data_IF_119472566863
#
_entry.id   IF_119472566863
#
_cell.length_a   1.000
_cell.length_b   1.000
_cell.length_c   1.000
_cell.angle_alpha   90.00
_cell.angle_beta   90.00
_cell.angle_gamma   90.00
#
_symmetry.space_group_name_H-M   'P 1'
#
loop_
_entity.id
_entity.type
_entity.pdbx_description
1 polymer ?
#
# COMPACT_ATOMS: atom_id res chain seq x y z
N UNK A 1 19.15 14.70 32.97
CA UNK A 1 19.87 15.78 31.99
C UNK A 1 18.46 15.17 30.92
N UNK A 2 17.68 16.09 30.88
CA UNK A 2 16.26 15.57 29.48
C UNK A 2 17.06 15.76 28.31
N UNK A 3 17.12 14.36 27.87
CA UNK A 3 17.26 13.87 26.12
C UNK A 3 16.22 14.76 25.68
N UNK A 4 16.65 15.95 25.17
CA UNK A 4 15.65 16.28 23.98
C UNK A 4 15.30 14.90 22.99
N UNK A 5 13.68 14.87 23.21
CA UNK A 5 13.60 13.51 22.32
C UNK A 5 13.41 14.66 20.69
N UNK A 6 13.91 14.34 19.67
CA UNK A 6 13.84 15.09 18.56
C UNK A 6 12.73 14.34 18.00
N UNK A 7 11.34 14.63 17.75
CA UNK A 7 10.14 14.25 17.11
C UNK A 7 9.98 13.37 15.51
N UNK A 8 9.28 12.61 15.77
CA UNK A 8 9.35 11.74 14.38
C UNK A 8 9.35 12.55 13.49
N UNK A 9 8.75 13.25 13.17
CA UNK A 9 9.02 14.10 11.79
C UNK A 9 10.57 14.75 11.61
N UNK A 10 11.81 15.52 12.71
CA UNK A 10 12.80 15.61 12.75
C UNK A 10 13.49 14.61 12.54
N UNK A 11 13.04 13.55 12.30
CA UNK A 11 14.12 12.27 12.57
C UNK A 11 13.94 11.90 10.90
N UNK A 12 12.57 11.57 10.32
CA UNK A 12 12.17 11.57 9.01
C UNK A 12 13.23 12.81 8.16
N UNK A 13 13.05 13.79 8.70
CA UNK A 13 13.80 15.27 8.05
C UNK A 13 15.01 14.93 8.03
N UNK A 14 15.82 14.91 8.70
CA UNK A 14 17.17 14.12 8.97
C UNK A 14 17.76 12.95 8.07
N UNK A 15 16.85 12.02 8.33
CA UNK A 15 17.09 11.02 7.27
C UNK A 15 17.04 11.67 6.11
N UNK A 16 15.84 12.18 5.63
CA UNK A 16 15.77 12.66 4.00
C UNK A 16 17.28 13.48 3.28
N UNK A 17 17.60 14.35 4.28
CA UNK A 17 18.50 14.83 3.92
C UNK A 17 20.19 14.11 3.88
N UNK A 18 20.49 13.26 4.68
CA UNK A 18 21.38 12.58 4.88
C UNK A 18 21.44 11.34 3.92
N UNK A 19 19.89 11.25 3.19
CA UNK A 19 20.00 10.32 2.14
C UNK A 19 20.24 11.14 0.85
N UNK A 20 19.97 12.21 0.72
CA UNK A 20 20.32 12.91 -0.35
C UNK A 20 21.81 13.33 -0.58
N UNK A 21 22.61 14.34 0.84
CA UNK A 21 23.83 14.25 0.63
C UNK A 21 24.95 13.11 0.16
N UNK A 22 24.18 11.63 0.89
CA UNK A 22 24.80 10.24 0.50
C UNK A 22 24.90 9.97 -0.87
N UNK A 23 23.77 10.12 -1.60
CA UNK A 23 23.58 10.29 -2.86
C UNK A 23 24.00 10.95 -3.73
N UNK A 24 24.00 11.95 -3.81
CA UNK A 24 25.13 13.68 -4.07
C UNK A 24 26.44 13.04 -3.83
N UNK A 25 26.95 12.25 -2.97
CA UNK A 25 28.38 12.25 -2.54
C UNK A 25 29.18 10.61 -3.34
N UNK A 26 28.12 10.15 -3.18
CA UNK A 26 28.36 8.98 -4.26
C UNK A 26 28.15 9.09 -5.34
N UNK A 27 27.27 9.91 -6.32
CA UNK A 27 27.15 10.40 -7.42
C UNK A 27 28.42 11.32 -7.97
N UNK A 28 29.19 11.97 -7.31
CA UNK A 28 30.43 12.63 -7.44
C UNK A 28 31.47 12.19 -7.36
N UNK A 29 31.53 11.18 -6.45
CA UNK A 29 33.22 10.76 -5.96
C UNK A 29 33.53 9.13 -6.05
N UNK A 30 32.38 8.35 -6.61
CA UNK A 30 32.55 7.18 -7.03
C UNK A 30 32.63 6.65 -8.35
N UNK A 31 33.30 6.46 -8.57
CA UNK A 31 33.94 5.82 -9.94
C UNK A 31 32.88 4.23 -10.85
N UNK A 32 32.86 3.87 -9.31
CA UNK A 32 32.02 2.70 -8.97
C UNK A 32 30.87 2.75 -8.64
N UNK A 33 30.22 3.62 -8.62
CA UNK A 33 28.84 4.27 -8.40
C UNK A 33 27.66 3.11 -8.65
N UNK A 34 27.75 2.12 -9.85
CA UNK A 34 26.54 1.56 -10.54
C UNK A 34 26.90 0.57 -9.71
N UNK A 35 27.86 0.21 -9.11
CA UNK A 35 28.63 -1.30 -7.73
C UNK A 35 27.32 -0.79 -6.66
N UNK A 36 28.04 0.11 -6.37
CA UNK A 36 27.34 0.50 -4.48
C UNK A 36 26.05 0.84 -4.69
N UNK A 37 24.90 1.50 -5.83
CA UNK A 37 23.85 1.21 -5.60
C UNK A 37 23.35 -0.05 -5.68
N UNK A 38 23.74 -0.89 -7.00
CA UNK A 38 23.51 -2.43 -7.14
C UNK A 38 23.31 -3.35 -5.49
N UNK A 39 24.67 -3.16 -5.58
CA UNK A 39 24.75 -4.56 -4.37
C UNK A 39 24.70 -3.46 -2.79
N UNK A 40 24.46 -2.48 -2.80
CA UNK A 40 24.24 -1.86 -1.00
C UNK A 40 22.95 -1.26 -1.58
N UNK A 41 22.83 -0.26 -1.66
CA UNK A 41 21.87 0.57 -1.65
C UNK A 41 20.72 -0.26 -2.14
N UNK A 42 20.50 -0.81 -2.95
CA UNK A 42 18.78 -1.34 -3.52
C UNK A 42 19.18 -2.25 -2.71
N UNK A 43 19.83 -3.67 -2.32
CA UNK A 43 19.31 -4.70 -1.58
C UNK A 43 18.94 -3.89 -0.06
N UNK A 44 19.57 -2.81 0.57
CA UNK A 44 19.19 -2.31 1.68
C UNK A 44 17.40 -1.77 1.20
N UNK A 45 17.18 -1.15 0.26
CA UNK A 45 16.13 -0.88 0.04
C UNK A 45 14.74 -2.04 0.12
N UNK A 46 15.01 -3.03 -0.79
CA UNK A 46 14.38 -4.25 -0.48
C UNK A 46 14.15 -4.49 0.75
N UNK A 47 15.12 -4.97 1.65
CA UNK A 47 15.23 -5.14 2.61
C UNK A 47 14.18 -4.24 3.66
N UNK A 48 14.37 -3.34 3.39
CA UNK A 48 13.20 -2.35 4.07
C UNK A 48 11.67 -2.42 3.81
N UNK A 49 11.22 -2.24 2.80
CA UNK A 49 10.32 -3.09 1.81
C UNK A 49 9.98 -4.02 2.16
N UNK A 50 10.59 -5.21 2.21
CA UNK A 50 10.32 -6.52 2.84
C UNK A 50 9.96 -6.64 4.38
N UNK A 51 10.46 -6.12 4.87
CA UNK A 51 10.45 -6.06 6.64
C UNK A 51 8.92 -4.75 6.52
N UNK A 52 8.73 -3.62 6.35
CA UNK A 52 7.74 -3.12 6.32
C UNK A 52 6.10 -4.02 5.71
N UNK A 53 6.23 -4.54 4.78
CA UNK A 53 5.74 -5.58 4.22
C UNK A 53 5.38 -6.80 5.17
N UNK A 54 5.97 -7.36 5.45
CA UNK A 54 5.76 -8.39 7.09
C UNK A 54 5.30 -7.81 8.28
N UNK A 55 5.41 -7.05 8.22
CA UNK A 55 4.13 -5.86 9.81
C UNK A 55 2.91 -5.57 9.43
N UNK A 56 2.87 -4.63 7.84
CA UNK A 56 1.83 -4.27 7.52
C UNK A 56 0.26 -5.58 7.16
N UNK A 57 1.20 -6.69 6.09
CA UNK A 57 0.29 -7.53 5.89
C UNK A 57 -0.69 -7.96 6.62
N UNK A 58 -0.40 -8.30 8.34
CA UNK A 58 -1.13 -8.87 9.52
C UNK A 58 -1.87 -7.94 9.84
N UNK A 59 -1.19 -6.79 10.14
CA UNK A 59 -2.13 -5.71 10.68
C UNK A 59 -3.31 -5.70 9.61
N UNK A 60 -3.14 -5.34 8.68
CA UNK A 60 -4.25 -5.00 7.93
C UNK A 60 -5.46 -6.16 7.63
N UNK A 61 -5.12 -7.73 7.98
CA UNK A 61 -6.25 -8.66 7.87
C UNK A 61 -6.08 -8.56 9.36
N UNK A 62 -5.85 -8.39 10.09
CA UNK A 62 -6.29 -8.56 11.74
C UNK A 62 -7.72 -7.36 11.96
N UNK A 63 -7.23 -6.17 11.60
CA UNK A 63 -7.82 -4.89 11.93
C UNK A 63 -9.34 -5.17 10.59
N UNK A 64 -8.92 -5.26 9.58
CA UNK A 64 -10.22 -5.60 8.83
C UNK A 64 -10.97 -6.28 9.66
N UNK A 65 -10.15 -7.76 10.00
CA UNK A 65 -11.16 -8.76 10.26
C UNK A 65 -12.05 -8.23 11.38
N UNK A 66 -11.43 -8.00 12.51
CA UNK A 66 -11.89 -7.02 13.59
C UNK A 66 -12.85 -6.44 13.32
N UNK A 67 -12.65 -4.86 12.48
CA UNK A 67 -13.84 -3.88 12.33
C UNK A 67 -14.98 -4.83 11.48
N UNK A 68 -14.55 -5.52 10.61
CA UNK A 68 -15.79 -5.89 10.06
C UNK A 68 -17.29 -7.07 11.02
N UNK A 69 -15.94 -8.12 11.64
CA UNK A 69 -16.70 -8.73 12.96
C UNK A 69 -17.11 -8.00 14.01
N UNK A 70 -16.71 -6.62 14.11
CA UNK A 70 -17.39 -5.46 15.15
C UNK A 70 -18.56 -5.30 15.13
N UNK A 71 -18.83 -4.98 13.14
CA UNK A 71 -20.37 -4.48 13.13
C UNK A 71 -21.60 -4.61 13.34
N UNK A 72 -21.19 -6.77 13.21
CA UNK A 72 -22.51 -7.47 13.41
C UNK A 72 -23.41 -7.63 12.74
N UNK A 73 -23.45 -7.17 11.53
CA UNK A 73 -24.85 -6.81 10.59
C UNK A 73 -24.62 -6.61 9.24
N UNK A 74 -24.44 -7.81 8.49
CA UNK A 74 -23.81 -7.39 6.92
C UNK A 74 -24.52 -6.50 6.17
N UNK A 75 -25.87 -6.43 6.41
CA UNK A 75 -26.82 -5.40 5.65
C UNK A 75 -26.52 -4.14 5.84
N UNK A 76 -25.69 -3.64 7.17
CA UNK A 76 -25.14 -2.12 7.70
C UNK A 76 -24.17 -2.24 6.82
N UNK A 77 -23.53 -3.04 7.05
CA UNK A 77 -21.85 -3.44 6.54
C UNK A 77 -21.89 -3.20 5.18
N UNK A 78 -23.17 -3.51 3.87
CA UNK A 78 -23.21 -3.55 2.94
C UNK A 78 -23.28 -2.01 2.78
N UNK A 79 -24.34 -1.28 2.93
CA UNK A 79 -24.55 0.29 3.18
C UNK A 79 -23.70 1.03 3.18
N UNK A 80 -22.96 0.72 4.40
CA UNK A 80 -21.63 1.70 4.81
C UNK A 80 -20.42 1.66 3.24
N UNK A 81 -20.32 0.43 2.97
CA UNK A 81 -19.40 -0.26 2.06
C UNK A 81 -19.49 0.30 0.86
N UNK A 82 -20.88 0.49 0.53
CA UNK A 82 -21.51 0.65 -0.85
C UNK A 82 -21.26 2.40 -1.00
N UNK A 83 -21.46 3.16 0.26
CA UNK A 83 -21.12 5.04 0.63
C UNK A 83 -19.60 5.27 0.26
N UNK A 84 -19.24 4.48 0.93
CA UNK A 84 -17.34 4.73 1.17
C UNK A 84 -16.83 4.57 -0.36
N UNK A 85 -17.47 3.54 -0.96
CA UNK A 85 -16.57 3.11 -2.09
C UNK A 85 -17.24 4.80 -3.46
N UNK A 86 -18.70 5.14 -3.05
CA UNK A 86 -18.78 6.16 -4.07
C UNK A 86 -18.30 7.06 -3.27
N UNK A 87 -18.06 7.36 -2.61
CA UNK A 87 -17.40 8.77 -1.88
C UNK A 87 -15.85 8.22 -2.42
N UNK A 88 -15.42 7.32 -2.11
CA UNK A 88 -14.04 7.27 -2.89
C UNK A 88 -14.13 7.40 -4.51
N UNK A 89 -15.29 7.13 -5.24
CA UNK A 89 -14.52 7.20 -6.83
C UNK A 89 -14.97 8.39 -6.91
N UNK A 90 -15.56 9.39 -6.48
CA UNK A 90 -15.94 11.13 -6.68
C UNK A 90 -14.89 11.74 -6.37
N UNK A 91 -13.82 11.76 -4.78
CA UNK A 91 -12.65 12.31 -4.83
C UNK A 91 -11.67 11.93 -5.54
N UNK A 92 -11.73 10.51 -5.65
CA UNK A 92 -10.39 10.11 -6.72
C UNK A 92 -10.42 10.66 -8.25
N UNK A 93 -11.77 10.67 -8.70
CA UNK A 93 -11.90 11.30 -10.31
C UNK A 93 -11.48 12.60 -10.03
N UNK A 94 -12.12 13.62 -8.91
CA UNK A 94 -11.74 15.35 -8.91
C UNK A 94 -10.00 15.29 -8.59
N UNK A 95 -9.71 13.99 -7.78
CA UNK A 95 -7.94 14.45 -7.97
C UNK A 95 -7.59 14.29 -9.30
N UNK A 96 -7.48 13.20 -9.74
CA UNK A 96 -7.25 13.06 -11.30
C UNK A 96 -7.74 14.12 -12.11
N UNK A 97 -8.88 14.66 -12.24
CA UNK A 97 -8.73 15.99 -12.71
C UNK A 97 -8.11 17.10 -12.33
N UNK A 98 -7.80 17.50 -11.20
CA UNK A 98 -6.67 18.54 -10.43
C UNK A 98 -5.60 18.18 -10.49
N UNK A 99 -4.95 16.70 -10.57
CA UNK A 99 -3.40 16.72 -11.28
C UNK A 99 -3.42 16.85 -12.57
N UNK A 100 -4.29 16.57 -13.44
CA UNK A 100 -3.91 16.77 -14.70
C UNK A 100 -4.11 18.41 -15.31
N UNK A 101 -4.90 18.68 -14.79
CA UNK A 101 -4.81 20.38 -15.04
C UNK A 101 -3.95 20.78 -14.39
N UNK A 102 -2.92 20.39 -13.54
CA UNK A 102 -2.10 20.89 -12.57
C UNK A 102 -0.95 20.98 -14.00
N UNK A 103 -0.67 19.24 -13.83
CA UNK A 103 -0.03 18.95 -15.06
C UNK A 103 0.16 19.95 -16.68
N UNK A 104 -0.98 19.97 -16.17
CA UNK A 104 -1.04 20.60 -17.87
C UNK A 104 -0.57 22.24 -17.96
N UNK A 105 -1.33 22.57 -16.71
CA UNK A 105 -1.04 24.32 -16.20
C UNK A 105 0.62 24.67 -16.11
N UNK A 106 1.41 23.37 -15.42
CA UNK A 106 2.67 24.05 -14.61
C UNK A 106 3.67 23.40 -15.87
N UNK A 107 3.48 22.27 -16.40
CA UNK A 107 4.23 21.65 -17.75
C UNK A 107 5.50 21.18 -17.10
N UNK A 108 5.40 20.55 -15.71
CA UNK A 108 6.66 20.02 -15.08
C UNK A 108 7.60 19.33 -15.88
N UNK A 109 8.93 19.72 -15.99
CA UNK A 109 9.54 18.60 -17.22
C UNK A 109 9.69 19.60 -18.12
N UNK A 110 8.98 20.69 -18.86
CA UNK A 110 9.38 21.19 -19.89
C UNK A 110 10.52 22.03 -19.96
N UNK A 111 11.91 21.67 -20.70
CA UNK A 111 13.13 22.30 -20.58
C UNK A 111 14.19 20.70 -19.98
N UNK A 112 13.37 19.37 -19.50
CA UNK A 112 14.46 18.29 -19.54
C UNK A 112 14.71 18.32 -20.63
N UNK A 113 15.91 18.01 -21.41
CA UNK A 113 16.61 17.21 -22.17
C UNK A 113 16.51 15.63 -22.07
N UNK A 114 15.37 14.91 -22.93
CA UNK A 114 15.59 13.79 -22.56
C UNK A 114 16.39 12.73 -23.03
N UNK A 115 17.35 13.34 -24.23
CA UNK A 115 18.69 12.69 -24.34
C UNK A 115 19.60 12.76 -23.41
N UNK A 116 19.46 13.73 -22.10
CA UNK A 116 20.44 13.64 -21.36
C UNK A 116 19.69 12.91 -19.94
N UNK A 117 18.83 12.35 -19.94
CA UNK A 117 18.25 11.18 -19.04
C UNK A 117 18.56 9.53 -19.86
N UNK A 118 19.80 9.13 -19.34
CA UNK A 118 20.44 7.87 -20.01
C UNK A 118 18.99 7.12 -19.77
N UNK A 119 18.90 5.97 -20.77
CA UNK A 119 17.68 4.96 -20.57
C UNK A 119 17.44 4.29 -19.13
N UNK A 120 16.46 5.29 -18.30
CA UNK A 120 15.84 4.66 -17.72
C UNK A 120 15.12 3.58 -17.96
N UNK A 121 15.29 2.08 -17.60
CA UNK A 121 14.28 0.92 -17.63
C UNK A 121 13.11 1.18 -17.31
N UNK A 122 12.03 1.76 -18.24
CA UNK A 122 11.06 1.68 -18.44
C UNK A 122 10.26 0.55 -18.91
N UNK A 123 11.13 -0.20 -18.93
CA UNK A 123 10.18 -1.49 -19.52
C UNK A 123 9.06 -2.30 -18.35
N UNK A 124 9.38 -2.13 -16.81
CA UNK A 124 8.33 -2.77 -16.21
C UNK A 124 6.85 -1.48 -16.06
N UNK A 125 7.36 -0.19 -16.46
CA UNK A 125 6.63 0.55 -16.69
C UNK A 125 5.31 0.27 -18.32
N UNK A 126 6.03 -0.23 -18.72
CA UNK A 126 5.25 -0.51 -20.57
C UNK A 126 4.62 -1.30 -20.34
N UNK A 127 5.46 -2.47 -19.92
CA UNK A 127 4.74 -4.06 -19.59
C UNK A 127 3.09 -3.56 -18.63
N UNK A 128 3.21 -3.63 -17.79
CA UNK A 128 2.28 -2.64 -17.06
C UNK A 128 1.19 -1.82 -17.35
N UNK A 129 1.80 -0.63 -18.37
CA UNK A 129 0.65 -0.27 -19.44
C UNK A 129 -0.12 -1.11 -20.72
N UNK A 130 1.10 -2.00 -21.03
CA UNK A 130 0.65 -3.23 -22.10
C UNK A 130 -0.56 -4.00 -21.73
N UNK A 131 -0.49 -4.33 -20.42
CA UNK A 131 -0.94 -4.95 -19.91
C UNK A 131 -2.57 -4.45 -19.28
N UNK A 132 -2.93 -3.39 -18.93
CA UNK A 132 -3.74 -2.23 -18.85
C UNK A 132 -4.61 -2.41 -20.56
N UNK A 133 -3.78 -2.35 -21.55
CA UNK A 133 -4.43 -1.94 -22.89
C UNK A 133 -5.38 -3.34 -23.55
N UNK A 134 -5.05 -4.68 -22.71
CA UNK A 134 -5.34 -5.78 -23.54
C UNK A 134 -7.42 -5.92 -23.16
N UNK A 135 -8.23 -6.36 -23.92
CA UNK A 135 -9.74 -6.01 -23.57
C UNK A 135 -9.70 -6.85 -22.60
N UNK A 136 -9.05 -8.34 -21.91
CA UNK A 136 -9.17 -8.87 -20.90
C UNK A 136 -8.91 -8.21 -19.36
N UNK A 137 -7.73 -6.89 -19.52
CA UNK A 137 -7.56 -6.44 -18.38
C UNK A 137 -8.67 -6.14 -17.07
N UNK A 138 -9.60 -5.92 -17.72
CA UNK A 138 -11.08 -5.99 -16.37
C UNK A 138 -11.25 -7.29 -15.35
N UNK A 139 -11.48 -8.50 -16.70
CA UNK A 139 -11.79 -9.69 -15.91
C UNK A 139 -10.67 -10.31 -15.52
N UNK A 140 -9.18 -9.85 -15.78
CA UNK A 140 -8.38 -10.46 -15.41
C UNK A 140 -7.97 -9.61 -14.16
N UNK A 141 -8.48 -8.81 -13.76
CA UNK A 141 -8.32 -8.18 -12.79
C UNK A 141 -9.33 -8.63 -11.30
N UNK A 142 -10.41 -9.00 -11.52
CA UNK A 142 -11.92 -9.74 -11.12
C UNK A 142 -11.08 -10.82 -10.91
N UNK A 143 -10.48 -11.82 -11.76
CA UNK A 143 -9.75 -12.98 -11.39
C UNK A 143 -8.70 -13.28 -10.49
N UNK A 144 -7.90 -12.08 -9.86
CA UNK A 144 -6.65 -11.90 -9.29
C UNK A 144 -7.31 -10.98 -8.24
N UNK A 145 -8.39 -10.94 -8.18
CA UNK A 145 -9.11 -10.54 -7.02
C UNK A 145 -9.41 -11.52 -6.10
N UNK A 146 -9.70 -12.84 -6.63
CA UNK A 146 -9.98 -14.01 -5.69
C UNK A 146 -8.78 -15.43 -5.89
N UNK A 147 -7.67 -15.18 -5.14
CA UNK A 147 -6.62 -15.67 -4.91
C UNK A 147 -6.94 -16.97 -5.13
N UNK A 148 -6.13 -18.58 -5.60
CA UNK A 148 -6.10 -19.54 -5.89
C UNK A 148 -5.41 -20.17 -4.46
N UNK A 149 -4.56 -19.26 -3.76
CA UNK A 149 -4.03 -20.01 -2.34
C UNK A 149 -3.96 -18.45 -1.90
N UNK A 150 -4.40 -17.89 -0.75
CA UNK A 150 -4.18 -16.76 0.30
C UNK A 150 -2.99 -17.05 0.62
N UNK A 151 -2.40 -18.00 1.07
CA UNK A 151 -1.05 -17.61 1.86
C UNK A 151 0.05 -17.17 0.51
N UNK A 152 -0.19 -17.67 -0.29
CA UNK A 152 0.92 -17.35 -1.70
C UNK A 152 0.64 -15.64 -1.74
N UNK A 153 -0.14 -14.97 -1.90
CA UNK A 153 -1.24 -14.12 -2.20
C UNK A 153 -0.34 -13.03 -0.69
N UNK A 154 -0.51 -13.61 0.16
CA UNK A 154 0.32 -12.55 1.54
C UNK A 154 1.90 -12.89 1.55
N UNK A 155 2.65 -14.28 0.97
CA UNK A 155 3.79 -13.95 0.73
C UNK A 155 4.28 -13.06 -0.27
N UNK A 156 3.23 -13.14 -1.59
CA UNK A 156 3.71 -11.93 -2.21
C UNK A 156 3.51 -10.32 -1.97
N UNK A 157 2.55 -10.30 -0.54
CA UNK A 157 2.25 -8.86 -0.50
C UNK A 157 1.41 -8.05 -1.10
N UNK A 158 0.33 -9.26 -2.00
CA UNK A 158 -0.85 -8.79 -2.93
C UNK A 158 -1.93 -8.34 -2.06
N UNK A 159 -1.91 -6.78 -2.01
CA UNK A 159 -2.83 -6.06 -0.62
C UNK A 159 -4.49 -6.96 -1.70
N UNK A 160 -4.80 -6.60 -2.77
CA UNK A 160 -6.25 -7.02 -3.30
C UNK A 160 -6.92 -8.33 -2.56
N UNK A 161 -6.39 -9.38 -2.77
CA UNK A 161 -6.35 -10.61 -2.84
C UNK A 161 -6.57 -10.73 -1.10
N UNK A 162 -5.63 -10.05 -0.55
CA UNK A 162 -5.73 -9.99 1.14
C UNK A 162 -6.83 -9.15 1.58
N UNK A 163 -7.44 -7.66 1.28
CA UNK A 163 -8.35 -7.15 1.65
C UNK A 163 -9.67 -8.33 1.50
N UNK A 164 -9.62 -8.54 -0.05
CA UNK A 164 -10.83 -9.38 -0.43
C UNK A 164 -11.34 -10.77 0.54
N UNK A 165 -10.02 -11.29 0.69
CA UNK A 165 -10.11 -12.57 1.81
C UNK A 165 -10.64 -12.06 3.45
N UNK A 166 -10.29 -11.03 3.55
CA UNK A 166 -10.46 -10.44 5.24
C UNK A 166 -11.47 -9.74 5.07
N UNK A 167 -12.17 -9.32 4.39
CA UNK A 167 -13.92 -8.96 4.29
C UNK A 167 -14.74 -10.38 4.28
N UNK A 168 -14.39 -11.03 3.42
CA UNK A 168 -14.99 -12.25 3.21
C UNK A 168 -14.85 -13.29 4.71
N UNK A 169 -13.82 -13.56 5.34
CA UNK A 169 -13.07 -13.91 6.21
C UNK A 169 -14.11 -13.49 7.84
N UNK A 170 -13.85 -11.65 7.73
CA UNK A 170 -14.75 -11.39 8.77
C UNK A 170 -15.96 -11.44 8.87
N UNK A 171 -17.20 -11.30 7.49
CA UNK A 171 -18.37 -11.40 7.13
C UNK A 171 -18.74 -12.56 7.87
N UNK A 172 -17.99 -13.68 7.46
CA UNK A 172 -18.33 -15.49 8.01
C UNK A 172 -18.10 -15.14 9.48
N UNK A 173 -17.26 -14.67 10.19
CA UNK A 173 -16.58 -14.57 11.36
C UNK A 173 -18.09 -13.86 12.16
N UNK A 174 -18.67 -13.04 11.67
CA UNK A 174 -19.31 -11.58 11.86
C UNK A 174 -21.66 -12.66 11.66
N UNK A 175 -21.46 -13.35 10.85
CA UNK A 175 -22.43 -14.79 11.38
C UNK A 175 -22.55 -16.01 11.95
N UNK A 176 -21.17 -16.14 12.33
CA UNK A 176 -21.11 -17.13 13.79
C UNK A 176 -21.58 -16.68 15.20
N UNK A 177 -21.84 -15.16 15.75
CA UNK A 177 -22.21 -14.51 16.43
C UNK A 177 -21.32 -14.55 18.07
N UNK A 178 -19.81 -14.90 17.62
CA UNK A 178 -19.27 -15.74 18.90
C UNK A 178 -18.81 -14.86 19.61
N UNK A 179 -19.02 -13.61 19.52
CA UNK A 179 -18.44 -12.40 20.04
C UNK A 179 -19.70 -11.70 21.16
N UNK A 180 -20.76 -12.32 21.28
CA UNK A 180 -21.82 -11.95 21.90
C UNK A 180 -22.11 -12.75 23.04
N UNK A 181 -21.67 -14.59 22.40
CA UNK A 181 -21.75 -15.68 23.43
C UNK A 181 -20.25 -15.36 24.71
N UNK A 182 -19.47 -14.96 24.68
CA UNK A 182 -18.56 -14.79 25.55
C UNK A 182 -18.52 -13.85 26.45
N UNK A 183 -19.26 -12.83 26.06
CA UNK A 183 -19.50 -11.39 27.00
C UNK A 183 -20.73 -11.58 28.37
N UNK A 184 -21.62 -12.23 27.16
CA UNK A 184 -22.55 -12.79 28.35
C UNK A 184 -22.89 -13.79 29.50
N UNK A 185 -21.80 -14.72 29.61
CA UNK A 185 -21.64 -15.27 30.48
C UNK A 185 -20.28 -15.49 31.17
N UNK A 186 -19.45 -14.53 31.02
CA UNK A 186 -18.95 -13.60 32.27
C UNK A 186 -19.48 -13.00 33.64
N UNK A 187 -20.50 -11.81 32.66
CA UNK A 187 -21.26 -11.07 33.70
C UNK A 187 -22.44 -12.16 34.22
N UNK A 188 -22.73 -13.19 33.98
CA UNK A 188 -23.49 -14.26 35.48
C UNK A 188 -22.66 -15.04 36.19
N UNK A 189 -21.22 -14.78 36.47
CA UNK A 189 -20.70 -15.25 37.41
C UNK A 189 -20.14 -14.65 38.39
N UNK A 190 -20.31 -13.08 38.11
CA UNK A 190 -19.90 -12.10 38.96
C UNK A 190 -20.83 -11.98 39.89
N UNK A 191 -22.02 -12.34 40.19
CA UNK A 191 -23.06 -12.02 41.00
C UNK A 191 -22.85 -13.10 42.21
#
# INVERSE_FOLDING_TARGET
MKKAKLSLAWQILIGLVLGIAVGALLNHFSAEKAWWIGNVLQPAGDIFIRLIKMIVIPIVISSLVVGIAGVGDAKKLGRIGLKTIVYFEIVTTIAIVVGLVLANVFHPGSGIDMSTLGTVDISKYTATAAEVQHEHAFIETILNLIPSNIFAAMARGEMLPIIFFSVLFGLGLSSLQIGRASCRERVCLAV
#
